data_IF_770838178589
#
_entry.id   IF_770838178589
#
_cell.length_a   1.000
_cell.length_b   1.000
_cell.length_c   1.000
_cell.angle_alpha   90.00
_cell.angle_beta   90.00
_cell.angle_gamma   90.00
#
_symmetry.space_group_name_H-M   'P 1'
#
loop_
_entity.id
_entity.type
_entity.pdbx_description
1 polymer ?
#
# COMPACT_ATOMS: atom_id res chain seq x y z
N UNK A 1 4.59 -11.31 -14.53
CA UNK A 1 5.61 -11.63 -13.58
C UNK A 1 6.65 -10.52 -13.82
N UNK A 2 6.16 -9.67 -13.03
CA UNK A 2 7.01 -8.58 -12.06
C UNK A 2 8.14 -9.33 -11.88
N UNK A 3 8.89 -9.50 -12.62
CA UNK A 3 10.53 -9.89 -12.27
C UNK A 3 11.49 -8.46 -12.27
N UNK A 4 11.63 -7.69 -11.11
CA UNK A 4 12.42 -6.82 -10.47
C UNK A 4 13.41 -7.00 -11.32
N UNK A 5 13.80 -6.05 -12.66
CA UNK A 5 14.42 -6.22 -13.63
C UNK A 5 15.58 -4.87 -13.26
N UNK A 6 15.92 -4.77 -11.49
CA UNK A 6 17.19 -4.19 -11.42
C UNK A 6 18.09 -4.65 -11.57
N UNK A 7 19.62 -4.17 -11.31
CA UNK A 7 20.54 -4.77 -11.98
C UNK A 7 21.57 -5.10 -10.24
N UNK A 8 20.29 -6.51 -9.64
CA UNK A 8 20.50 -7.63 -8.73
C UNK A 8 20.77 -8.36 -8.73
N UNK A 9 22.45 -9.02 -7.90
CA UNK A 9 22.83 -10.27 -7.89
C UNK A 9 21.88 -11.31 -7.41
N UNK A 10 22.19 -12.12 -8.66
CA UNK A 10 21.07 -13.62 -8.55
C UNK A 10 21.60 -14.09 -6.92
N UNK A 11 20.08 -14.88 -6.39
CA UNK A 11 20.23 -15.27 -5.02
C UNK A 11 20.38 -14.58 -3.96
N UNK A 12 20.06 -13.21 -3.74
CA UNK A 12 19.35 -12.68 -2.24
C UNK A 12 18.18 -12.59 -2.43
N UNK A 13 17.55 -12.95 -1.48
CA UNK A 13 15.74 -13.04 -1.32
C UNK A 13 15.48 -11.67 -1.04
N UNK A 14 15.17 -11.00 -1.24
CA UNK A 14 14.77 -8.78 -1.19
C UNK A 14 13.33 -9.31 -0.77
N UNK A 15 13.55 -8.36 0.40
CA UNK A 15 11.43 -8.20 0.88
C UNK A 15 11.18 -7.29 0.04
N UNK A 16 9.72 -7.27 -0.65
CA UNK A 16 9.44 -6.58 -1.40
C UNK A 16 8.19 -5.95 -0.65
N UNK A 17 7.84 -4.53 -0.68
CA UNK A 17 6.84 -4.10 -0.06
C UNK A 17 5.86 -3.14 -1.07
N UNK A 18 4.65 -3.22 -1.23
CA UNK A 18 3.79 -2.82 -2.39
C UNK A 18 2.98 -1.15 -1.26
N UNK A 19 2.98 -0.20 -1.81
CA UNK A 19 2.40 0.84 -0.39
C UNK A 19 1.12 1.18 -1.83
N UNK A 20 -0.34 1.26 -1.45
CA UNK A 20 -1.27 1.81 -2.03
C UNK A 20 -1.46 2.93 -1.12
N UNK A 21 -1.35 4.09 -1.69
CA UNK A 21 -2.07 5.53 -0.92
C UNK A 21 -3.84 5.35 -1.60
N UNK A 22 -5.00 5.52 -1.03
CA UNK A 22 -5.76 5.99 -1.58
C UNK A 22 -6.65 6.97 -0.67
N UNK A 23 -7.56 7.86 -1.59
CA UNK A 23 -8.34 8.69 -0.51
C UNK A 23 -9.98 8.17 -0.83
N UNK A 24 -9.72 7.35 -1.60
CA UNK A 24 -11.45 6.67 -2.13
C UNK A 24 -11.96 5.41 -1.77
N UNK A 25 -13.26 5.11 -2.80
CA UNK A 25 -13.71 3.83 -2.59
C UNK A 25 -13.39 3.77 -4.10
N UNK A 26 -13.29 2.50 -4.52
CA UNK A 26 -13.04 1.43 -5.50
C UNK A 26 -14.62 1.53 -5.81
N UNK A 27 -14.73 2.37 -7.24
CA UNK A 27 -15.64 1.96 -7.91
C UNK A 27 -16.10 0.37 -8.21
N UNK A 28 -15.02 -0.66 -8.50
CA UNK A 28 -14.96 -1.82 -8.60
C UNK A 28 -13.71 -2.82 -7.70
N UNK A 29 -14.67 -2.80 -6.61
CA UNK A 29 -14.08 -3.38 -5.58
C UNK A 29 -14.24 -5.11 -5.82
N UNK A 30 -14.63 -5.75 -7.02
CA UNK A 30 -14.22 -7.28 -7.24
C UNK A 30 -13.47 -7.29 -8.43
N UNK A 31 -13.23 -6.08 -8.98
CA UNK A 31 -11.56 -6.05 -9.51
C UNK A 31 -10.64 -5.65 -8.64
N UNK A 32 -10.45 -4.63 -7.63
CA UNK A 32 -9.53 -4.03 -6.96
C UNK A 32 -9.47 -5.54 -5.65
N UNK A 33 -10.57 -5.82 -5.67
CA UNK A 33 -9.93 -7.54 -4.66
C UNK A 33 -8.72 -8.43 -5.39
N UNK A 34 -9.44 -8.77 -6.69
CA UNK A 34 -9.13 -9.78 -7.48
C UNK A 34 -7.24 -9.41 -7.69
N UNK A 35 -7.08 -7.82 -7.95
CA UNK A 35 -5.66 -7.29 -8.45
C UNK A 35 -4.96 -7.60 -7.15
N UNK A 36 -5.42 -7.25 -5.62
CA UNK A 36 -5.04 -7.24 -5.11
C UNK A 36 -4.54 -8.62 -4.69
N UNK A 37 -5.18 -9.47 -4.65
CA UNK A 37 -4.78 -10.95 -4.53
C UNK A 37 -3.39 -11.39 -5.14
N UNK A 38 -3.42 -10.65 -6.62
CA UNK A 38 -2.05 -10.88 -7.49
C UNK A 38 -1.12 -10.09 -6.82
N UNK A 39 -1.33 -8.84 -6.44
CA UNK A 39 -0.22 -8.34 -5.38
C UNK A 39 0.41 -8.95 -4.50
N UNK A 40 -0.50 -9.29 -3.53
CA UNK A 40 0.34 -10.21 -2.31
C UNK A 40 0.86 -11.24 -2.69
N UNK A 41 0.89 -11.25 -3.92
CA UNK A 41 1.86 -12.88 -4.39
C UNK A 41 2.59 -12.74 -4.86
N UNK A 42 2.84 -11.20 -5.12
CA UNK A 42 4.26 -10.75 -5.27
C UNK A 42 4.88 -10.15 -4.19
N UNK A 43 4.53 -9.82 -3.69
CA UNK A 43 4.95 -8.31 -2.03
C UNK A 43 4.21 -8.67 -0.77
N UNK A 44 4.55 -8.37 0.20
CA UNK A 44 3.83 -7.63 0.77
C UNK A 44 3.28 -6.19 1.02
N UNK A 45 2.26 -6.25 0.91
CA UNK A 45 0.84 -5.00 0.43
C UNK A 45 0.46 -4.19 1.88
N UNK A 46 0.92 -2.89 1.75
CA UNK A 46 0.48 -1.58 2.55
C UNK A 46 -0.18 -1.36 2.23
N UNK A 47 -1.43 -0.61 3.10
CA UNK A 47 -2.46 0.38 2.58
C UNK A 47 -2.71 1.21 3.53
N UNK A 48 -2.89 2.90 3.04
CA UNK A 48 -2.83 3.58 3.31
C UNK A 48 -3.64 4.45 3.00
N UNK A 49 -4.92 4.56 3.79
CA UNK A 49 -5.99 5.51 3.59
C UNK A 49 -6.00 6.78 4.18
N UNK A 50 -6.63 7.64 2.73
CA UNK A 50 -6.35 9.17 3.37
C UNK A 50 -7.82 9.67 3.26
N UNK A 51 -8.04 10.86 4.36
CA UNK A 51 -9.74 10.98 4.54
C UNK A 51 -10.26 10.29 5.01
N UNK A 52 -11.88 10.84 5.06
CA UNK A 52 -12.69 9.94 5.65
C UNK A 52 -13.47 8.95 4.86
N UNK A 53 -13.66 9.56 3.81
CA UNK A 53 -14.55 8.00 2.39
C UNK A 53 -14.20 7.25 2.77
N UNK A 54 -12.84 6.60 2.74
CA UNK A 54 -11.97 5.69 2.73
C UNK A 54 -13.11 4.79 3.66
N UNK A 55 -13.34 3.44 2.66
CA UNK A 55 -14.10 1.63 3.39
C UNK A 55 -12.86 1.24 4.02
N UNK A 56 -12.91 0.89 5.67
CA UNK A 56 -11.95 0.00 6.15
C UNK A 56 -12.09 -1.07 5.85
N UNK A 57 -13.42 -1.77 5.56
CA UNK A 57 -13.30 -3.17 4.74
C UNK A 57 -12.82 -3.45 3.65
N UNK A 58 -12.98 -2.78 2.93
CA UNK A 58 -12.07 -2.18 1.60
C UNK A 58 -10.42 -2.06 1.92
N UNK A 59 -9.86 -1.28 2.17
CA UNK A 59 -8.27 -1.52 2.55
C UNK A 59 -7.95 -2.65 3.25
N UNK A 60 -9.20 -2.90 4.01
CA UNK A 60 -7.70 -4.89 4.69
C UNK A 60 -8.70 -5.62 3.41
N UNK A 61 -9.17 -5.66 1.97
CA UNK A 61 -9.14 -6.70 1.38
C UNK A 61 -8.10 -6.33 0.45
N UNK A 62 -7.27 -5.24 0.20
CA UNK A 62 -6.15 -4.92 -0.32
C UNK A 62 -4.43 -5.74 0.42
N UNK A 63 -5.16 -5.09 1.53
CA UNK A 63 -3.43 -5.04 2.18
C UNK A 63 -3.91 -6.60 2.43
N UNK A 64 -2.00 -7.19 2.93
CA UNK A 64 -1.42 -7.91 3.19
C UNK A 64 -2.34 -8.75 4.35
N UNK A 65 -2.41 -9.96 5.01
CA UNK A 65 -2.91 -10.07 6.05
C UNK A 65 -1.31 -9.95 7.02
N UNK A 66 -1.93 -10.06 8.12
CA UNK A 66 -0.89 -10.03 9.35
C UNK A 66 0.08 -10.92 9.73
N UNK A 67 1.24 -10.38 10.00
CA UNK A 67 2.59 -11.50 10.46
C UNK A 67 2.99 -11.70 11.60
N UNK A 68 4.06 -11.81 12.17
CA UNK A 68 4.79 -12.31 13.24
C UNK A 68 4.88 -10.67 14.00
N UNK A 69 5.34 -9.73 13.01
CA UNK A 69 6.33 -8.34 13.62
C UNK A 69 5.14 -7.28 13.35
N UNK A 70 3.80 -7.70 12.50
CA UNK A 70 3.10 -6.07 11.97
C UNK A 70 1.29 -7.17 12.01
N UNK A 71 0.95 -6.44 13.43
CA UNK A 71 -0.64 -6.60 13.54
C UNK A 71 -1.49 -6.33 12.21
N UNK A 72 -1.00 -5.52 11.84
CA UNK A 72 -1.94 -4.71 10.50
C UNK A 72 -1.13 -4.04 9.51
N UNK A 73 -1.69 -4.50 8.25
CA UNK A 73 -1.18 -3.16 7.33
C UNK A 73 -1.83 -2.09 6.82
N UNK A 74 -2.64 -1.70 7.38
CA UNK A 74 -3.90 -1.12 7.07
C UNK A 74 -3.29 0.40 8.04
N UNK A 75 -3.39 1.09 7.40
CA UNK A 75 -3.13 2.87 7.94
C UNK A 75 -4.22 3.73 7.56
N UNK A 76 -4.35 4.52 8.58
CA UNK A 76 -5.48 5.34 8.07
C UNK A 76 -4.95 7.15 8.52
N UNK A 77 -5.05 8.05 7.78
CA UNK A 77 -5.07 9.68 7.93
C UNK A 77 -5.81 10.37 7.85
N UNK A 78 -6.44 11.84 8.58
CA UNK A 78 -6.96 12.39 7.73
C UNK A 78 -6.79 13.52 6.44
N UNK A 79 -5.71 13.52 6.30
CA UNK A 79 -5.55 14.71 5.03
C UNK A 79 -3.93 14.04 4.67
N UNK A 80 -3.10 14.78 3.62
CA UNK A 80 -1.98 14.76 2.37
C UNK A 80 -1.15 14.86 3.96
N UNK A 81 -1.41 16.39 4.43
CA UNK A 81 -0.41 16.66 5.32
C UNK A 81 -0.26 15.92 6.86
N UNK A 82 -0.74 14.85 6.82
CA UNK A 82 -0.86 14.24 7.97
C UNK A 82 0.29 12.85 7.64
N UNK A 83 0.16 12.80 6.48
CA UNK A 83 1.02 11.80 6.64
C UNK A 83 2.68 11.37 7.21
N UNK A 84 3.03 12.53 7.30
CA UNK A 84 3.93 12.46 7.71
C UNK A 84 4.42 11.71 9.40
N UNK A 85 3.05 11.92 9.81
CA UNK A 85 2.97 11.20 11.43
C UNK A 85 2.47 9.52 10.89
N UNK A 86 2.74 8.91 9.58
CA UNK A 86 2.79 7.77 9.34
C UNK A 86 4.21 6.85 9.15
N UNK A 87 4.74 7.99 8.92
CA UNK A 87 6.15 7.67 8.36
C UNK A 87 6.57 6.68 9.22
N UNK A 88 7.08 6.83 10.78
CA UNK A 88 7.46 6.14 11.93
C UNK A 88 7.13 4.50 11.72
N UNK A 89 5.76 4.86 11.37
CA UNK A 89 4.85 3.50 11.87
C UNK A 89 5.01 2.51 10.74
N UNK A 90 5.17 2.87 9.59
CA UNK A 90 5.24 2.56 8.33
C UNK A 90 6.55 1.56 7.99
N UNK A 91 7.81 3.13 8.57
CA UNK A 91 8.78 2.14 9.32
C UNK A 91 9.06 1.05 9.73
N UNK A 92 8.22 1.29 10.74
CA UNK A 92 8.46 -0.49 11.85
C UNK A 92 7.73 -1.57 11.23
N UNK A 93 6.56 -1.03 10.25
CA UNK A 93 5.85 -2.22 9.58
C UNK A 93 6.23 -2.86 8.93
N UNK A 94 7.92 -2.40 7.98
CA UNK A 94 8.31 -3.04 6.90
C UNK A 94 9.86 -2.96 7.61
N UNK A 95 10.14 -2.76 8.36
CA UNK A 95 11.89 -2.58 8.78
C UNK A 95 11.44 -3.77 10.21
N UNK A 96 10.83 -4.72 10.10
CA UNK A 96 10.57 -6.35 11.12
C UNK A 96 11.37 -6.42 12.28
N UNK A 97 12.89 -6.39 11.69
CA UNK A 97 14.09 -6.20 12.46
C UNK A 97 14.79 -4.86 12.23
N UNK A 98 15.21 -3.57 12.44
CA UNK A 98 16.28 -2.61 12.08
C UNK A 98 17.16 -3.11 13.07
N UNK A 99 17.61 -4.48 13.26
CA UNK A 99 18.83 -4.43 13.90
C UNK A 99 19.79 -4.60 12.66
N UNK A 100 19.46 -5.35 11.51
CA UNK A 100 20.19 -5.43 10.51
C UNK A 100 19.98 -4.75 8.98
N UNK A 101 21.17 -3.52 8.23
CA UNK A 101 20.72 -3.41 6.99
C UNK A 101 20.15 -4.48 6.22
N UNK A 102 19.15 -5.04 6.24
CA UNK A 102 18.13 -5.98 4.88
C UNK A 102 18.12 -4.97 3.77
N UNK A 103 18.31 -5.37 2.31
CA UNK A 103 17.89 -4.69 1.49
C UNK A 103 16.12 -5.18 1.41
N UNK A 104 15.80 -4.07 0.86
CA UNK A 104 14.29 -3.51 0.69
C UNK A 104 13.87 -3.22 -0.65
N UNK A 105 12.89 -3.58 -1.37
CA UNK A 105 12.47 -3.12 -2.52
C UNK A 105 10.80 -2.49 -2.10
N UNK A 106 10.65 -1.11 -1.88
CA UNK A 106 9.57 -0.12 -2.10
C UNK A 106 8.89 0.40 -3.62
N UNK A 107 7.45 -0.29 -4.03
CA UNK A 107 6.59 -0.02 -4.54
C UNK A 107 5.90 0.92 -4.20
N UNK A 108 5.40 2.15 -4.60
CA UNK A 108 4.25 3.27 -3.83
C UNK A 108 3.29 3.52 -5.16
N UNK A 109 1.90 2.83 -5.07
CA UNK A 109 0.81 3.00 -6.07
C UNK A 109 0.36 3.72 -5.68
N UNK A 110 0.23 5.05 -6.10
CA UNK A 110 -0.60 6.28 -5.46
C UNK A 110 -2.09 6.38 -6.28
N UNK A 111 -3.47 6.46 -5.54
CA UNK A 111 -4.29 7.15 -6.52
C UNK A 111 -4.43 8.42 -6.25
N UNK A 112 -4.47 8.76 -7.38
CA UNK A 112 -5.67 10.02 -7.87
C UNK A 112 -6.66 10.21 -8.84
N UNK A 113 -7.58 9.95 -7.83
CA UNK A 113 -8.78 10.31 -8.41
C UNK A 113 -9.36 11.81 -8.43
N UNK A 114 -8.95 13.00 -8.57
CA UNK A 114 -9.82 14.03 -8.60
C UNK A 114 -10.91 13.23 -9.01
N UNK A 115 -12.05 13.49 -8.87
CA UNK A 115 -13.36 13.80 -9.44
C UNK A 115 -13.16 15.27 -9.79
N UNK A 116 -13.68 15.25 -11.80
CA UNK A 116 -13.34 16.39 -12.29
C UNK A 116 -14.98 16.52 -12.08
N UNK A 117 -15.21 17.48 -11.35
CA UNK A 117 -16.41 18.35 -11.13
C UNK A 117 -16.98 18.43 -12.70
N UNK A 118 -17.82 18.14 -13.19
CA UNK A 118 -18.06 18.09 -14.78
C UNK A 118 -19.37 19.19 -13.97
N UNK A 119 -19.35 20.40 -13.44
CA UNK A 119 -20.04 21.52 -14.00
C UNK A 119 -20.67 21.92 -15.59
N UNK A 120 -21.38 21.11 -15.90
CA UNK A 120 -21.41 21.31 -17.43
C UNK A 120 -22.71 22.30 -16.98
N UNK A 121 -22.91 23.65 -16.71
CA UNK A 121 -23.26 24.47 -16.96
C UNK A 121 -23.82 24.74 -18.58
N UNK A 122 -24.78 24.50 -19.24
CA UNK A 122 -25.26 25.41 -19.73
C UNK A 122 -26.64 24.22 -20.92
#
# INVERSE_FOLDING_TARGET
MLQSRGNRLPGLNIEKFTFVLTDGMSTDRKSTAAEALSLRSLSTVVVVGIGQMVSHEELQRIASPPDEFTMSYVFAVKNFDSLHSLIDRLIDATCGKCSTRSRTDIIALIDDLSTSNMTSSE
#
